data_IF_917886671076
#
_entry.id   IF_917886671076
#
_cell.length_a   1.000
_cell.length_b   1.000
_cell.length_c   1.000
_cell.angle_alpha   90.00
_cell.angle_beta   90.00
_cell.angle_gamma   90.00
#
_symmetry.space_group_name_H-M   'P 1'
#
loop_
_entity.id
_entity.type
_entity.pdbx_description
1 polymer ?
#
# COMPACT_ATOMS: atom_id res chain seq x y z
N UNK A 1 -10.41 22.73 9.56
CA UNK A 1 -9.38 22.30 8.66
C UNK A 1 -10.43 21.03 9.09
N UNK A 2 -10.34 20.51 7.61
CA UNK A 2 -11.35 19.08 7.96
C UNK A 2 -10.44 18.31 7.76
N UNK A 3 -10.85 16.83 9.13
CA UNK A 3 -10.07 15.93 9.46
C UNK A 3 -9.95 14.93 8.23
N UNK A 4 -8.31 14.43 7.79
CA UNK A 4 -8.36 13.21 7.15
C UNK A 4 -8.56 12.21 7.79
N UNK A 5 -9.47 11.35 7.35
CA UNK A 5 -9.44 10.06 8.08
C UNK A 5 -8.61 9.29 7.43
N UNK A 6 -8.57 7.52 7.83
CA UNK A 6 -7.63 7.18 7.51
C UNK A 6 -7.71 6.46 6.32
N UNK A 7 -9.08 6.41 5.57
CA UNK A 7 -9.72 5.67 4.30
C UNK A 7 -9.61 6.85 3.35
N UNK A 8 -9.53 7.89 3.26
CA UNK A 8 -8.68 9.24 2.76
C UNK A 8 -7.33 9.11 2.14
N UNK A 9 -6.63 8.84 3.47
CA UNK A 9 -5.21 8.59 3.28
C UNK A 9 -5.11 7.28 2.24
N UNK A 10 -5.64 6.49 2.92
CA UNK A 10 -5.69 4.56 1.73
C UNK A 10 -5.73 5.45 0.28
N UNK A 11 -7.04 6.20 0.24
CA UNK A 11 -6.83 6.69 -1.18
C UNK A 11 -6.47 7.24 -1.90
N UNK A 12 -5.67 8.22 -1.15
CA UNK A 12 -4.63 9.14 -1.62
C UNK A 12 -3.52 8.28 -1.78
N UNK A 13 -2.68 7.02 -1.66
CA UNK A 13 -2.01 5.85 -1.51
C UNK A 13 -1.93 5.24 -3.22
N UNK A 14 -3.67 4.83 -2.62
CA UNK A 14 -3.88 3.98 -4.16
C UNK A 14 -4.09 5.00 -5.37
N UNK A 15 -4.41 5.79 -5.32
CA UNK A 15 -3.96 6.85 -6.78
C UNK A 15 -2.80 7.15 -6.87
N UNK A 16 -1.56 7.09 -5.97
CA UNK A 16 0.10 7.02 -6.21
C UNK A 16 -0.04 5.88 -6.53
N UNK A 17 -0.17 4.69 -6.32
CA UNK A 17 -0.06 3.19 -7.09
C UNK A 17 -0.63 3.28 -8.24
N UNK A 18 -1.82 4.06 -8.79
CA UNK A 18 -2.18 3.87 -10.16
C UNK A 18 -1.56 4.66 -10.81
N UNK A 19 -1.15 5.69 -10.71
CA UNK A 19 -0.62 6.76 -11.37
C UNK A 19 0.94 6.33 -11.50
N UNK A 20 1.71 5.88 -10.77
CA UNK A 20 2.97 5.24 -10.90
C UNK A 20 2.93 4.41 -11.82
N UNK A 21 1.95 3.05 -12.10
CA UNK A 21 2.11 2.36 -12.38
C UNK A 21 1.75 2.75 -14.20
N UNK A 22 1.03 3.20 -14.17
CA UNK A 22 0.56 3.86 -15.59
C UNK A 22 1.67 4.76 -16.24
N UNK A 23 2.35 5.49 -15.12
CA UNK A 23 3.44 6.08 -16.07
C UNK A 23 4.60 5.18 -16.09
N UNK A 24 4.80 3.88 -15.45
CA UNK A 24 5.49 3.32 -16.02
C UNK A 24 5.71 2.33 -17.52
N UNK A 25 4.20 1.75 -17.01
CA UNK A 25 3.53 1.42 -18.79
C UNK A 25 3.60 2.29 -19.70
N UNK A 26 3.23 3.62 -19.36
CA UNK A 26 3.75 4.20 -20.50
C UNK A 26 4.91 4.84 -21.21
N UNK A 27 6.17 4.43 -20.33
CA UNK A 27 7.52 4.73 -20.73
C UNK A 27 7.93 3.46 -21.00
N UNK A 28 7.36 2.38 -20.60
CA UNK A 28 7.82 1.00 -21.18
C UNK A 28 7.02 1.04 -22.35
N UNK A 29 5.92 1.42 -22.82
CA UNK A 29 5.60 0.96 -24.13
C UNK A 29 4.93 0.09 -24.39
N UNK A 30 5.14 -1.18 -23.63
CA UNK A 30 4.87 -2.88 -23.84
C UNK A 30 4.60 -3.49 -22.94
N UNK A 31 5.08 -3.26 -21.83
CA UNK A 31 4.63 -4.08 -20.02
C UNK A 31 3.05 -3.73 -19.61
N UNK A 32 2.63 -4.39 -19.32
CA UNK A 32 1.26 -4.15 -18.37
C UNK A 32 1.69 -4.58 -16.95
N UNK A 33 1.13 -3.90 -15.78
CA UNK A 33 1.52 -4.56 -14.72
C UNK A 33 -0.05 -5.30 -14.65
N UNK A 34 0.22 -6.20 -13.76
CA UNK A 34 -1.38 -7.44 -13.25
C UNK A 34 -0.94 -7.20 -11.91
N UNK A 35 -2.25 -7.04 -11.50
CA UNK A 35 -2.37 -7.09 -10.38
C UNK A 35 -2.73 -8.32 -9.21
N UNK A 36 -2.36 -8.05 -7.67
CA UNK A 36 -3.05 -9.19 -6.71
C UNK A 36 -3.43 -8.58 -5.79
N UNK A 37 -4.68 -8.98 -5.13
CA UNK A 37 -5.44 -8.00 -4.12
C UNK A 37 -4.81 -9.32 -2.63
N UNK A 38 -4.70 -8.87 -1.74
CA UNK A 38 -4.51 -9.83 -0.57
C UNK A 38 -5.21 -8.85 0.72
N UNK A 39 -5.17 -9.81 1.34
CA UNK A 39 -5.92 -9.49 2.75
C UNK A 39 -5.22 -10.17 3.98
N UNK A 40 -5.21 -9.12 4.88
CA UNK A 40 -4.11 -9.32 5.78
C UNK A 40 -4.98 -10.10 7.47
N UNK A 41 -4.80 -11.06 7.77
CA UNK A 41 -5.63 -11.34 9.50
C UNK A 41 -5.70 -10.56 10.21
N UNK A 42 -6.64 -9.86 11.16
CA UNK A 42 -6.63 -9.25 11.85
C UNK A 42 -6.86 -7.63 11.39
N UNK A 43 -6.63 -7.22 9.96
CA UNK A 43 -7.42 -6.31 9.92
C UNK A 43 -5.79 -5.71 8.17
N UNK A 44 -6.60 -5.20 7.31
CA UNK A 44 -6.02 -4.33 6.36
C UNK A 44 -5.68 -5.35 4.96
N UNK A 45 -5.01 -5.03 4.26
CA UNK A 45 -4.52 -5.39 2.81
C UNK A 45 -4.24 -4.77 1.99
N UNK A 46 -3.72 -5.40 0.36
CA UNK A 46 -3.37 -4.62 -0.36
C UNK A 46 -3.63 -4.77 -1.57
N UNK A 47 -2.70 -4.05 -2.42
CA UNK A 47 -2.73 -4.60 -3.79
C UNK A 47 -1.26 -4.66 -4.55
N UNK A 48 -0.82 -5.59 -4.73
CA UNK A 48 0.00 -5.87 -5.40
C UNK A 48 0.51 -5.87 -6.65
N UNK A 49 1.59 -5.33 -7.68
CA UNK A 49 1.30 -4.80 -8.90
C UNK A 49 2.37 -5.43 -9.48
N UNK A 50 2.51 -6.25 -10.57
CA UNK A 50 4.04 -6.85 -10.77
C UNK A 50 4.07 -6.39 -12.63
N UNK A 51 5.03 -5.86 -13.30
CA UNK A 51 5.24 -6.03 -14.55
C UNK A 51 6.31 -6.59 -15.02
N UNK A 52 6.29 -7.63 -15.75
CA UNK A 52 7.70 -8.68 -16.23
C UNK A 52 7.40 -8.47 -18.06
N UNK A 53 8.51 -8.88 -18.41
CA UNK A 53 9.09 -8.62 -19.73
C UNK A 53 8.22 -7.49 -21.16
N UNK A 54 8.68 -6.40 -19.93
CA UNK A 54 8.20 -5.41 -20.74
C UNK A 54 9.24 -4.91 -21.76
N UNK A 55 9.02 -3.72 -22.48
CA UNK A 55 9.96 -3.65 -23.40
C UNK A 55 11.78 -2.86 -22.79
N UNK A 56 11.29 -2.18 -21.84
CA UNK A 56 12.68 -1.11 -20.97
C UNK A 56 12.83 -2.05 -19.74
N UNK A 57 11.33 -2.63 -19.31
CA UNK A 57 11.24 -2.81 -17.73
C UNK A 57 11.29 -4.93 -17.92
N UNK A 58 12.49 -5.17 -17.25
CA UNK A 58 12.79 -6.72 -17.71
C UNK A 58 11.77 -7.23 -16.32
N UNK A 59 11.31 -6.71 -14.97
CA UNK A 59 10.58 -7.36 -14.12
C UNK A 59 10.79 -5.98 -12.95
N UNK A 60 9.28 -5.73 -12.29
CA UNK A 60 9.14 -4.53 -11.44
C UNK A 60 8.16 -4.64 -10.48
N UNK A 61 7.94 -3.96 -9.21
CA UNK A 61 6.62 -4.35 -8.59
C UNK A 61 6.26 -2.87 -7.96
N UNK A 62 5.31 -2.03 -7.98
CA UNK A 62 4.73 -1.58 -7.09
C UNK A 62 3.69 -2.15 -6.40
N UNK A 63 3.77 -1.64 -4.70
CA UNK A 63 2.65 -2.62 -3.82
C UNK A 63 1.84 -1.03 -3.29
N UNK A 64 0.62 -1.34 -2.78
CA UNK A 64 0.20 -0.85 -1.93
C UNK A 64 -0.44 -1.72 -0.57
N UNK A 65 0.11 -0.89 0.33
CA UNK A 65 -0.42 -1.93 1.42
C UNK A 65 -1.45 -0.45 3.09
N UNK A 66 -2.26 -1.61 3.28
CA UNK A 66 -2.94 -0.84 4.15
C UNK A 66 -2.90 -1.79 5.43
N UNK A 67 -2.17 -1.50 6.74
CA UNK A 67 -2.30 -2.10 8.15
C UNK A 67 -3.39 -1.75 8.99
N UNK A 68 -4.18 -2.40 9.64
CA UNK A 68 -4.48 -1.91 11.43
C UNK A 68 -5.25 -2.88 11.90
N UNK A 69 -5.36 -2.62 13.37
CA UNK A 69 -5.64 -3.24 14.42
C UNK A 69 -4.97 -2.89 15.60
N UNK A 70 -4.95 -4.02 16.91
CA UNK A 70 -5.04 -3.70 17.70
C UNK A 70 -3.26 -3.27 18.14
N UNK A 71 -3.06 -2.49 19.05
CA UNK A 71 -1.70 -2.41 18.86
C UNK A 71 -1.20 -3.23 20.28
N UNK A 72 0.07 -4.05 19.83
CA UNK A 72 0.66 -5.06 20.83
C UNK A 72 0.69 -4.18 22.37
N UNK A 73 0.50 -5.23 22.69
CA UNK A 73 0.82 -4.81 24.83
C UNK A 73 2.09 -4.39 25.12
N UNK A 74 2.95 -5.34 24.43
CA UNK A 74 4.60 -4.44 24.53
C UNK A 74 4.71 -2.98 24.06
N UNK A 75 3.85 -2.58 23.18
CA UNK A 75 4.19 -1.34 22.41
C UNK A 75 3.79 -0.78 23.06
N UNK A 76 2.00 -0.70 23.29
CA UNK A 76 1.27 0.00 24.52
C UNK A 76 2.18 0.40 25.97
N UNK A 77 2.69 -0.73 26.26
CA UNK A 77 3.68 -0.88 27.60
C UNK A 77 4.65 0.03 27.60
N UNK A 78 5.65 0.24 26.44
CA UNK A 78 6.52 1.24 26.29
C UNK A 78 6.07 2.60 26.00
N UNK A 79 5.12 3.08 25.92
CA UNK A 79 4.83 4.61 26.15
C UNK A 79 3.47 5.06 27.07
N UNK A 80 3.64 3.58 28.26
CA UNK A 80 2.92 4.22 28.80
C UNK A 80 1.08 3.84 28.66
N UNK A 81 0.51 3.05 27.85
CA UNK A 81 -0.67 3.50 27.36
C UNK A 81 -1.10 1.84 27.32
N UNK A 82 -2.90 2.03 28.07
CA UNK A 82 -3.41 0.95 28.16
C UNK A 82 -4.15 0.04 27.03
N UNK A 83 -4.50 0.68 26.09
CA UNK A 83 -4.89 0.21 24.89
C UNK A 83 -5.17 1.61 23.75
N UNK A 84 -5.11 0.60 22.45
CA UNK A 84 -5.03 1.54 21.47
C UNK A 84 -4.77 0.89 19.94
N UNK A 85 -5.35 1.30 18.86
CA UNK A 85 -5.42 0.76 17.42
C UNK A 85 -4.00 1.62 16.85
N UNK A 86 -3.65 0.60 15.92
CA UNK A 86 -2.40 1.11 14.86
C UNK A 86 -3.04 1.24 13.35
N UNK A 87 -2.77 2.10 12.79
CA UNK A 87 -2.77 2.00 10.87
C UNK A 87 -1.74 2.59 10.48
N UNK A 88 -1.27 1.78 9.77
CA UNK A 88 -0.22 2.02 8.64
C UNK A 88 -0.46 1.67 7.45
N UNK A 89 -0.31 2.83 6.33
CA UNK A 89 -0.01 2.05 4.89
C UNK A 89 0.72 3.46 3.94
N UNK A 90 0.89 2.44 2.96
CA UNK A 90 1.99 3.01 2.36
C UNK A 90 2.15 2.79 0.52
N UNK A 91 2.88 3.04 -0.34
CA UNK A 91 3.57 2.62 -1.33
C UNK A 91 4.80 2.38 -1.50
N UNK A 92 5.60 1.26 -1.94
CA UNK A 92 6.79 0.60 -2.37
C UNK A 92 6.92 0.32 -3.59
N UNK A 93 8.12 0.68 -4.22
CA UNK A 93 8.89 0.14 -5.66
C UNK A 93 9.94 -0.89 -5.11
#
# INVERSE_FOLDING_TARGET
MPQVNKEDISAVFKNIQDHICKELERVDGQGKFIEDKWQRPGGGGGRSRVIRAGNIIEKGGVNFSEVHGKTPEKILSSFGLTEGDFFATGVSI
#
